data_IF_648386205913
#
_entry.id   IF_648386205913
#
_cell.length_a   1.000
_cell.length_b   1.000
_cell.length_c   1.000
_cell.angle_alpha   90.00
_cell.angle_beta   90.00
_cell.angle_gamma   90.00
#
_symmetry.space_group_name_H-M   'P 1'
#
loop_
_entity.id
_entity.type
_entity.pdbx_description
1 polymer ?
#
# COMPACT_ATOMS: atom_id res chain seq x y z
N UNK A 1 -22.63 -30.64 -7.29
CA UNK A 1 -22.50 -29.14 -7.23
C UNK A 1 -21.40 -29.19 -8.54
N UNK A 2 -21.62 -28.49 -9.69
CA UNK A 2 -21.00 -28.18 -11.01
C UNK A 2 -20.83 -27.05 -11.18
N UNK A 3 -20.24 -26.10 -10.00
CA UNK A 3 -20.15 -24.87 -10.30
C UNK A 3 -18.66 -24.72 -9.04
N UNK A 4 -17.85 -25.87 -8.94
CA UNK A 4 -16.54 -25.57 -8.17
C UNK A 4 -15.64 -25.20 -9.02
N UNK A 5 -14.82 -23.55 -9.03
CA UNK A 5 -13.52 -23.92 -10.26
C UNK A 5 -12.79 -24.93 -10.00
N UNK A 6 -12.08 -24.94 -11.10
CA UNK A 6 -11.22 -26.13 -10.91
C UNK A 6 -10.27 -25.95 -10.08
N UNK A 7 -9.69 -26.86 -9.21
CA UNK A 7 -9.33 -27.36 -8.05
C UNK A 7 -8.25 -26.41 -7.51
N UNK A 8 -8.34 -25.40 -7.45
CA UNK A 8 -7.50 -24.43 -7.05
C UNK A 8 -6.70 -24.98 -5.32
N UNK A 9 -5.79 -24.89 -5.37
CA UNK A 9 -4.84 -25.34 -4.10
C UNK A 9 -5.14 -24.41 -3.46
N UNK A 10 -4.84 -24.28 -1.90
CA UNK A 10 -4.72 -22.81 -1.43
C UNK A 10 -3.46 -21.66 -1.51
N UNK A 11 -2.60 -22.27 -2.11
CA UNK A 11 -1.31 -21.84 -2.16
C UNK A 11 -2.00 -21.04 -3.68
N UNK A 12 -2.68 -21.52 -4.64
CA UNK A 12 -3.11 -20.59 -6.03
C UNK A 12 -3.89 -19.69 -5.91
N UNK A 13 -4.61 -19.98 -4.78
CA UNK A 13 -5.60 -18.99 -3.98
C UNK A 13 -5.17 -18.09 -3.97
N UNK A 14 -4.14 -17.97 -2.53
CA UNK A 14 -3.53 -17.09 -1.98
C UNK A 14 -2.49 -16.05 -3.08
N UNK A 15 -1.74 -16.86 -4.24
CA UNK A 15 -1.37 -16.14 -5.09
C UNK A 15 -2.20 -15.08 -6.03
N UNK A 16 -3.32 -15.53 -6.65
CA UNK A 16 -4.39 -15.00 -7.02
C UNK A 16 -4.96 -13.34 -5.96
N UNK A 17 -4.75 -13.77 -4.59
CA UNK A 17 -5.61 -13.05 -4.17
C UNK A 17 -4.76 -11.44 -4.07
N UNK A 18 -3.25 -12.17 -3.83
CA UNK A 18 -2.09 -11.25 -3.55
C UNK A 18 -1.93 -10.25 -5.10
N UNK A 19 -1.97 -10.96 -6.25
CA UNK A 19 -2.13 -10.18 -7.26
C UNK A 19 -3.90 -9.38 -7.24
N UNK A 20 -4.67 -9.66 -7.16
CA UNK A 20 -5.93 -8.99 -7.12
C UNK A 20 -5.74 -7.66 -6.09
N UNK A 21 -5.21 -7.95 -5.01
CA UNK A 21 -5.34 -7.20 -3.86
C UNK A 21 -4.26 -5.98 -4.07
N UNK A 22 -3.00 -6.42 -4.50
CA UNK A 22 -2.08 -5.44 -5.41
C UNK A 22 -1.95 -4.79 -6.58
N UNK A 23 -3.39 -5.10 -7.19
CA UNK A 23 -3.82 -4.51 -8.84
C UNK A 23 -2.51 -4.83 -9.81
N UNK A 24 -1.64 -6.18 -9.37
CA UNK A 24 -0.50 -6.33 -10.09
C UNK A 24 -0.75 -6.54 -11.56
N UNK A 25 -2.28 -7.59 -11.47
CA UNK A 25 -2.87 -8.31 -12.58
C UNK A 25 -1.82 -9.69 -13.25
N UNK A 26 -0.54 -9.56 -12.18
CA UNK A 26 0.47 -9.97 -12.94
C UNK A 26 0.16 -12.25 -12.31
N UNK A 27 -0.38 -13.09 -12.23
CA UNK A 27 -0.80 -14.24 -12.07
C UNK A 27 -1.69 -15.01 -13.11
N UNK A 28 -1.33 -16.30 -13.13
CA UNK A 28 -1.31 -16.98 -14.10
C UNK A 28 -2.31 -17.60 -13.95
N UNK A 29 -3.01 -17.75 -12.89
CA UNK A 29 -4.23 -18.43 -11.78
C UNK A 29 -5.10 -17.40 -12.10
N UNK A 30 -6.11 -17.06 -13.39
CA UNK A 30 -7.51 -16.41 -13.39
C UNK A 30 -8.79 -17.27 -12.94
N UNK A 31 -9.77 -16.87 -12.36
CA UNK A 31 -10.77 -17.31 -12.43
C UNK A 31 -11.58 -17.68 -13.65
N UNK A 32 -11.63 -19.06 -13.87
CA UNK A 32 -12.37 -19.30 -15.47
C UNK A 32 -13.91 -19.00 -14.85
N UNK A 33 -13.90 -17.94 -15.86
CA UNK A 33 -15.46 -17.61 -16.45
C UNK A 33 -15.86 -19.05 -16.80
N UNK A 34 -17.06 -19.51 -16.08
CA UNK A 34 -16.96 -20.82 -16.73
C UNK A 34 -17.50 -20.41 -18.38
N UNK A 35 -17.16 -20.91 -18.90
CA UNK A 35 -17.78 -20.47 -20.73
C UNK A 35 -18.43 -21.58 -21.33
N UNK A 36 -19.43 -22.09 -19.91
CA UNK A 36 -20.62 -23.17 -20.57
C UNK A 36 -21.79 -22.24 -19.99
N UNK A 37 -22.61 -21.18 -20.90
CA UNK A 37 -24.29 -21.26 -20.35
C UNK A 37 -24.69 -21.15 -19.24
N UNK A 38 -24.73 -19.79 -18.46
CA UNK A 38 -25.71 -19.73 -17.36
C UNK A 38 -24.51 -19.59 -16.07
N UNK A 39 -23.60 -18.97 -16.12
CA UNK A 39 -22.95 -18.00 -15.29
C UNK A 39 -23.86 -17.06 -14.68
N UNK A 40 -24.54 -17.24 -13.35
CA UNK A 40 -25.48 -16.01 -13.28
C UNK A 40 -24.51 -14.75 -13.16
N UNK A 41 -25.51 -13.70 -13.53
CA UNK A 41 -24.63 -12.44 -13.39
C UNK A 41 -24.38 -11.87 -12.22
N UNK A 42 -24.67 -13.09 -11.01
CA UNK A 42 -24.68 -12.93 -9.80
C UNK A 42 -23.23 -13.39 -9.10
N UNK A 43 -22.58 -13.79 -10.07
CA UNK A 43 -20.75 -14.72 -9.75
C UNK A 43 -20.52 -13.65 -10.06
N UNK A 44 -20.78 -12.62 -11.61
CA UNK A 44 -19.56 -12.00 -11.72
C UNK A 44 -19.45 -10.85 -11.12
N UNK A 45 -20.84 -10.50 -10.53
CA UNK A 45 -20.99 -8.92 -9.54
C UNK A 45 -20.32 -9.62 -8.37
N UNK A 46 -20.30 -10.65 -7.94
CA UNK A 46 -19.52 -11.18 -6.29
C UNK A 46 -18.11 -10.98 -6.83
N UNK A 47 -17.54 -11.73 -7.73
CA UNK A 47 -15.78 -11.37 -8.09
C UNK A 47 -15.89 -9.84 -8.46
N UNK A 48 -16.63 -9.10 -8.85
CA UNK A 48 -16.83 -7.54 -8.63
C UNK A 48 -16.57 -6.73 -7.53
N UNK A 49 -17.70 -7.58 -6.38
CA UNK A 49 -18.05 -6.79 -5.25
C UNK A 49 -16.37 -7.15 -4.40
N UNK A 50 -15.78 -8.67 -4.65
CA UNK A 50 -14.47 -9.00 -3.90
C UNK A 50 -13.31 -8.88 -4.06
N UNK A 51 -13.32 -8.30 -5.80
CA UNK A 51 -12.00 -7.19 -5.66
C UNK A 51 -12.20 -5.78 -5.65
N UNK A 52 -13.39 -5.19 -5.44
CA UNK A 52 -13.28 -4.16 -4.71
C UNK A 52 -12.93 -3.51 -3.12
N UNK A 53 -13.85 -4.95 -2.30
CA UNK A 53 -13.67 -5.00 -1.06
C UNK A 53 -12.30 -5.16 -1.09
N UNK A 54 -11.25 -6.06 -1.71
CA UNK A 54 -9.87 -6.29 -1.55
C UNK A 54 -8.85 -4.88 -1.62
N UNK A 55 -9.22 -4.57 -2.63
CA UNK A 55 -8.52 -2.92 -2.77
C UNK A 55 -8.83 -1.97 -1.91
N UNK A 56 -10.38 -2.07 -0.99
CA UNK A 56 -10.49 -1.24 -0.35
C UNK A 56 -10.05 -1.36 1.10
N UNK A 57 -10.05 -2.71 1.32
CA UNK A 57 -9.31 -2.92 2.48
C UNK A 57 -7.53 -3.12 2.70
N UNK A 58 -7.16 -2.80 1.40
CA UNK A 58 -5.67 -2.62 1.20
C UNK A 58 -5.26 -1.25 1.26
N UNK A 59 -6.48 -0.21 1.26
CA UNK A 59 -5.89 1.33 1.05
C UNK A 59 -6.10 1.52 2.48
N UNK A 60 -7.25 1.12 3.49
CA UNK A 60 -7.45 0.97 4.70
C UNK A 60 -6.02 0.40 5.31
N UNK A 61 -5.54 -0.57 5.23
CA UNK A 61 -4.31 -1.25 5.83
C UNK A 61 -3.48 -0.30 5.92
N UNK A 62 -2.51 -0.17 4.41
CA UNK A 62 -1.72 1.12 3.96
C UNK A 62 -2.02 2.24 4.82
N UNK A 63 -2.90 3.00 4.87
CA UNK A 63 -3.08 4.07 5.48
C UNK A 63 -2.79 4.03 6.71
N UNK A 64 -3.68 2.52 7.76
CA UNK A 64 -3.11 2.28 8.22
C UNK A 64 -1.44 2.17 9.09
N UNK A 65 -0.59 1.63 8.34
CA UNK A 65 0.42 1.16 8.50
C UNK A 65 1.05 3.02 8.36
N UNK A 66 0.56 3.69 7.32
CA UNK A 66 1.64 4.95 7.44
C UNK A 66 1.45 5.79 8.47
N UNK A 67 0.25 5.98 9.29
CA UNK A 67 -0.29 6.59 10.50
C UNK A 67 0.36 6.04 11.57
N UNK A 68 0.72 4.82 11.43
CA UNK A 68 1.80 4.17 12.69
C UNK A 68 3.16 4.19 12.41
N UNK A 69 3.80 4.33 10.96
CA UNK A 69 4.70 4.60 10.91
C UNK A 69 5.14 6.18 11.54
N UNK A 70 4.09 7.30 11.10
CA UNK A 70 4.33 8.43 11.57
C UNK A 70 3.97 8.17 13.04
N UNK A 71 3.12 7.73 13.64
CA UNK A 71 3.23 7.39 15.09
C UNK A 71 4.61 7.39 16.28
N UNK A 72 5.27 5.90 15.10
CA UNK A 72 6.58 6.01 15.27
C UNK A 72 8.02 7.31 15.72
N UNK A 73 7.56 7.88 14.61
CA UNK A 73 8.42 8.82 14.20
C UNK A 73 8.43 10.29 15.15
N UNK A 74 6.62 10.51 15.50
CA UNK A 74 6.46 11.57 16.15
C UNK A 74 7.34 11.06 17.77
N UNK A 75 6.66 9.94 18.17
CA UNK A 75 7.56 9.64 19.49
C UNK A 75 8.92 9.38 19.28
N UNK A 76 9.67 9.19 18.49
CA UNK A 76 10.96 9.25 18.45
C UNK A 76 11.48 10.71 18.59
N UNK A 77 10.20 11.51 17.80
CA UNK A 77 10.79 13.35 17.81
C UNK A 77 10.25 14.12 19.49
N UNK A 78 9.21 13.19 20.00
CA UNK A 78 9.23 13.59 21.39
C UNK A 78 10.33 13.13 22.55
N UNK A 79 10.84 12.15 22.09
CA UNK A 79 12.02 11.36 23.28
C UNK A 79 13.41 12.02 23.31
N UNK A 80 13.56 12.99 21.77
CA UNK A 80 15.07 13.84 21.62
C UNK A 80 15.17 14.66 22.78
N UNK A 81 16.45 14.40 23.42
CA UNK A 81 16.96 14.99 24.72
C UNK A 81 17.19 16.30 24.32
N UNK A 82 17.91 17.44 24.64
CA UNK A 82 17.53 18.97 24.64
C UNK A 82 19.16 19.28 23.58
N UNK A 83 19.81 18.43 24.42
CA UNK A 83 21.34 18.29 23.65
C UNK A 83 21.54 18.00 22.11
N UNK A 84 20.19 16.85 21.82
CA UNK A 84 20.17 16.28 20.49
C UNK A 84 19.55 16.95 19.60
N UNK A 85 18.27 17.61 20.28
CA UNK A 85 17.91 18.71 19.60
C UNK A 85 18.62 20.01 18.89
N UNK A 86 19.40 20.39 20.03
CA UNK A 86 20.26 21.59 19.79
C UNK A 86 21.51 20.85 18.19
N UNK A 87 21.92 20.23 18.30
CA UNK A 87 23.08 19.66 17.65
C UNK A 87 22.18 19.52 16.00
N UNK A 88 20.76 19.21 15.74
CA UNK A 88 20.07 19.14 15.38
C UNK A 88 19.84 20.34 14.31
N UNK A 89 19.42 21.27 14.91
CA UNK A 89 19.19 22.87 14.91
C UNK A 89 20.26 23.50 14.54
N UNK A 90 21.73 23.29 15.08
CA UNK A 90 22.92 23.66 14.69
C UNK A 90 22.85 23.37 13.04
N UNK A 91 22.76 21.76 12.69
CA UNK A 91 22.82 21.20 11.49
C UNK A 91 21.70 21.60 10.65
N UNK A 92 20.73 22.14 10.93
CA UNK A 92 19.99 22.52 9.91
C UNK A 92 20.23 24.32 9.79
N UNK A 93 20.58 24.79 10.38
CA UNK A 93 20.60 26.20 10.13
C UNK A 93 22.00 26.25 9.52
N UNK A 94 23.15 25.34 9.56
CA UNK A 94 24.36 25.13 8.68
C UNK A 94 24.10 24.97 7.31
N UNK A 95 23.05 23.59 7.22
CA UNK A 95 22.43 23.46 5.51
C UNK A 95 21.44 24.34 5.15
N UNK A 96 20.87 25.30 5.68
CA UNK A 96 20.03 26.39 5.60
C UNK A 96 21.41 28.01 4.90
N UNK A 97 22.89 27.86 5.71
CA UNK A 97 23.62 29.10 5.41
C UNK A 97 24.27 28.13 4.01
N UNK A 98 24.78 27.64 4.34
CA UNK A 98 25.38 26.64 2.96
C UNK A 98 24.44 26.88 1.96
N UNK A 99 23.02 26.69 1.43
CA UNK A 99 22.40 26.88 0.84
C UNK A 99 22.18 28.33 0.19
N UNK A 100 22.14 29.11 1.35
CA UNK A 100 22.02 30.49 0.70
C UNK A 100 23.56 31.26 -0.02
N UNK A 101 24.78 30.67 0.81
CA UNK A 101 25.67 30.56 0.30
C UNK A 101 26.66 30.09 -1.17
N UNK A 102 25.71 29.01 -1.33
CA UNK A 102 26.12 27.93 -2.42
C UNK A 102 25.27 28.30 -3.76
N UNK A 103 24.02 29.11 -3.50
CA UNK A 103 22.96 29.65 -4.38
C UNK A 103 21.98 30.37 -3.94
N UNK A 104 22.78 32.00 -4.16
CA UNK A 104 22.10 32.84 -4.13
C UNK A 104 21.01 33.33 -4.92
N UNK A 105 20.97 32.70 -6.12
CA UNK A 105 20.34 33.08 -7.23
C UNK A 105 18.59 32.48 -7.11
N UNK A 106 18.05 32.46 -5.93
CA UNK A 106 16.48 31.74 -5.55
C UNK A 106 15.76 32.48 -4.49
N UNK A 107 16.26 33.71 -3.68
CA UNK A 107 15.69 34.38 -2.68
C UNK A 107 15.16 35.48 -3.00
N UNK A 108 14.94 36.10 -4.63
CA UNK A 108 13.96 37.31 -5.09
C UNK A 108 12.47 36.50 -4.92
#
# INVERSE_FOLDING_TARGET
MIHDQPDWTWTMALVYVQAAALTSGHTRYVPKLIEANKATALYVIFWLALHIWLISFMALFFNALIVFIRSIYTTQWAEIDDRQLYALEEKMERRKRLRQLENPKYED
#
